data_IF_805790779587
#
_entry.id   IF_805790779587
#
_cell.length_a   1.000
_cell.length_b   1.000
_cell.length_c   1.000
_cell.angle_alpha   90.00
_cell.angle_beta   90.00
_cell.angle_gamma   90.00
#
_symmetry.space_group_name_H-M   'P 1'
#
loop_
_entity.id
_entity.type
_entity.pdbx_description
1 polymer ?
#
# COMPACT_ATOMS: atom_id res chain seq x y z
N UNK A 1 28.18 42.88 52.35
CA UNK A 1 26.07 43.65 52.22
C UNK A 1 26.65 44.44 51.01
N UNK A 2 26.11 44.03 49.70
CA UNK A 2 25.07 43.04 49.14
C UNK A 2 25.37 42.66 48.25
N UNK A 3 25.46 41.20 47.93
CA UNK A 3 25.46 40.67 46.47
C UNK A 3 24.79 40.82 45.36
N UNK A 4 25.29 41.10 44.29
CA UNK A 4 24.63 41.00 43.21
C UNK A 4 24.72 39.46 42.42
N UNK A 5 23.37 38.98 41.92
CA UNK A 5 22.84 38.35 40.55
C UNK A 5 24.07 37.50 40.70
N UNK A 6 23.58 36.27 40.08
CA UNK A 6 22.74 35.86 38.26
C UNK A 6 22.26 34.28 39.06
N UNK A 7 21.11 33.99 38.73
CA UNK A 7 20.16 32.89 38.19
C UNK A 7 20.49 32.95 37.03
N UNK A 8 21.05 31.53 36.60
CA UNK A 8 21.19 30.89 34.98
C UNK A 8 20.22 30.05 34.86
N UNK A 9 18.88 30.10 35.10
CA UNK A 9 18.29 28.61 34.45
C UNK A 9 18.27 28.52 33.35
N UNK A 10 19.37 27.18 32.48
CA UNK A 10 19.19 26.86 31.24
C UNK A 10 18.25 25.61 30.72
N UNK A 11 17.16 26.78 30.04
CA UNK A 11 15.87 26.56 29.90
C UNK A 11 16.23 25.22 28.03
N UNK A 12 17.14 24.13 28.51
CA UNK A 12 17.37 23.09 26.88
C UNK A 12 15.45 22.87 26.46
N UNK A 13 15.24 23.61 25.72
CA UNK A 13 14.28 23.43 24.54
C UNK A 13 14.65 22.17 23.61
N UNK A 14 14.65 20.82 24.65
CA UNK A 14 14.35 19.66 23.42
C UNK A 14 13.49 20.21 22.27
N UNK A 15 13.78 20.91 21.04
CA UNK A 15 13.09 20.67 19.94
C UNK A 15 12.67 19.62 19.36
N UNK A 16 11.87 18.37 20.16
CA UNK A 16 11.07 17.70 19.48
C UNK A 16 10.43 17.87 18.38
N UNK A 17 11.05 17.81 16.96
CA UNK A 17 10.51 18.08 15.59
C UNK A 17 10.07 16.88 15.34
N UNK A 18 8.28 16.65 15.80
CA UNK A 18 7.57 16.18 15.57
C UNK A 18 7.49 16.70 13.93
N UNK A 19 7.98 15.67 13.50
CA UNK A 19 7.79 16.18 11.83
C UNK A 19 5.99 15.41 11.84
N UNK A 20 6.04 16.67 11.19
CA UNK A 20 3.92 16.62 10.78
C UNK A 20 4.21 15.67 9.89
N UNK A 21 2.75 14.68 9.95
CA UNK A 21 2.77 13.33 9.42
C UNK A 21 1.94 14.26 8.20
N UNK A 22 2.92 13.58 7.16
CA UNK A 22 2.28 14.12 5.57
C UNK A 22 1.35 13.65 5.10
N UNK A 23 0.47 14.49 4.89
CA UNK A 23 -0.74 14.18 4.01
C UNK A 23 -0.58 13.49 2.45
N UNK A 24 -1.08 12.31 2.39
CA UNK A 24 -0.85 11.62 1.13
C UNK A 24 -2.06 11.78 -0.02
N UNK A 25 -1.30 12.02 -1.28
CA UNK A 25 -2.30 12.47 -1.98
C UNK A 25 -2.56 11.43 -2.91
N UNK A 26 -3.93 11.32 -3.30
CA UNK A 26 -4.47 9.61 -3.61
C UNK A 26 -3.95 9.37 -5.09
N UNK A 27 -3.06 10.60 -5.85
CA UNK A 27 -2.69 10.21 -7.21
C UNK A 27 -1.34 9.84 -7.00
N UNK A 28 -0.79 10.19 -5.71
CA UNK A 28 1.09 9.44 -5.91
C UNK A 28 1.29 7.96 -4.64
N UNK A 29 0.13 7.78 -4.40
CA UNK A 29 -0.40 6.24 -3.46
C UNK A 29 -0.54 5.51 -4.30
N UNK A 30 -1.54 5.72 -5.37
CA UNK A 30 -2.03 4.53 -6.30
C UNK A 30 -0.38 3.64 -7.21
N UNK A 31 0.21 4.56 -7.79
CA UNK A 31 1.62 4.20 -7.87
C UNK A 31 2.81 3.07 -7.68
N UNK A 32 2.41 2.85 -6.06
CA UNK A 32 3.19 2.61 -4.80
C UNK A 32 2.20 1.55 -4.75
N UNK A 33 1.30 1.12 -4.72
CA UNK A 33 0.12 -0.02 -4.26
C UNK A 33 0.18 -1.14 -5.49
N UNK A 34 0.20 -0.61 -6.55
CA UNK A 34 0.09 -1.16 -7.42
C UNK A 34 1.39 -1.96 -8.69
N UNK A 35 1.66 -3.09 -8.79
CA UNK A 35 2.86 -3.58 -9.24
C UNK A 35 2.23 -4.66 -10.70
N UNK A 36 2.74 -4.13 -11.80
CA UNK A 36 2.40 -5.28 -12.75
C UNK A 36 3.46 -5.64 -13.31
N UNK A 37 3.46 -7.14 -14.42
CA UNK A 37 4.43 -7.87 -15.37
C UNK A 37 3.59 -8.13 -15.99
N UNK A 38 4.39 -8.11 -17.45
CA UNK A 38 3.47 -7.96 -19.21
C UNK A 38 4.70 -8.78 -20.02
N UNK A 39 4.27 -10.44 -19.62
CA UNK A 39 5.24 -11.00 -20.36
C UNK A 39 4.75 -11.97 -21.66
N UNK A 40 4.76 -12.01 -22.84
CA UNK A 40 4.08 -13.13 -23.55
C UNK A 40 2.57 -12.85 -23.83
N UNK A 41 2.20 -11.41 -24.15
CA UNK A 41 1.08 -10.99 -24.00
C UNK A 41 0.24 -11.34 -23.05
N UNK A 42 1.09 -12.04 -21.75
CA UNK A 42 -0.10 -11.78 -20.34
C UNK A 42 0.09 -10.91 -19.89
N UNK A 43 -0.58 -10.06 -18.94
CA UNK A 43 -0.59 -9.08 -17.98
C UNK A 43 -0.83 -9.68 -16.16
N UNK A 44 0.36 -9.92 -15.90
CA UNK A 44 -0.38 -9.83 -14.08
C UNK A 44 -0.30 -8.56 -13.33
N UNK A 45 -1.22 -8.32 -12.41
CA UNK A 45 -1.54 -6.94 -12.26
C UNK A 45 -1.95 -7.31 -10.71
N UNK A 46 -1.06 -6.81 -9.34
CA UNK A 46 -1.43 -6.55 -8.16
C UNK A 46 -1.43 -5.15 -7.41
N UNK A 47 -2.56 -5.31 -7.20
CA UNK A 47 -2.79 -3.97 -6.49
C UNK A 47 -3.10 -4.44 -4.77
N UNK A 48 -2.01 -3.53 -4.49
CA UNK A 48 -2.44 -3.65 -2.82
C UNK A 48 -3.51 -2.40 -2.14
N UNK A 49 -4.11 -2.54 -1.07
CA UNK A 49 -5.29 -1.74 -0.54
C UNK A 49 -4.78 -1.46 0.90
N UNK A 50 -3.37 -0.23 1.38
CA UNK A 50 -3.42 -0.23 2.40
C UNK A 50 -4.82 0.41 3.07
N UNK A 51 -4.16 0.23 4.51
CA UNK A 51 -5.26 0.87 5.45
C UNK A 51 -5.76 2.92 4.69
N UNK A 52 -4.49 3.86 4.98
CA UNK A 52 -4.61 4.59 4.38
C UNK A 52 -5.08 5.10 3.07
N UNK A 53 -4.91 4.14 2.26
CA UNK A 53 -5.52 4.17 0.63
C UNK A 53 -7.15 4.02 1.25
N UNK A 54 -7.87 2.86 1.69
CA UNK A 54 -9.16 2.72 1.97
C UNK A 54 -9.68 3.86 2.74
N UNK A 55 -8.89 4.42 3.71
CA UNK A 55 -9.63 5.24 4.49
C UNK A 55 -10.06 6.46 3.60
N UNK A 56 -8.85 6.65 2.56
CA UNK A 56 -9.13 8.08 1.61
C UNK A 56 -10.57 7.67 0.64
N UNK A 57 -10.93 6.12 0.80
CA UNK A 57 -12.13 6.38 -0.04
C UNK A 57 -13.56 5.92 0.92
N UNK A 58 -13.56 5.41 1.90
CA UNK A 58 -14.58 5.48 3.34
C UNK A 58 -14.72 6.54 3.71
N UNK A 59 -13.72 7.20 4.03
CA UNK A 59 -14.29 9.02 4.60
C UNK A 59 -15.16 9.38 3.42
N UNK A 60 -15.40 9.19 1.94
CA UNK A 60 -16.22 10.02 0.97
C UNK A 60 -17.62 9.31 0.93
N UNK A 61 -17.34 8.04 2.27
CA UNK A 61 -19.19 7.88 2.03
C UNK A 61 -19.93 8.38 3.49
N UNK A 62 -19.38 9.34 3.61
CA UNK A 62 -19.63 10.17 4.60
C UNK A 62 -20.96 9.36 5.67
N UNK A 63 -20.23 8.17 6.08
CA UNK A 63 -20.46 7.54 7.33
C UNK A 63 -20.59 8.40 8.85
N UNK A 64 -21.18 8.01 9.94
CA UNK A 64 -21.02 8.72 11.24
C UNK A 64 -19.32 7.59 12.03
N UNK A 65 -18.99 8.85 13.24
CA UNK A 65 -17.64 8.62 13.09
C UNK A 65 -17.56 6.95 13.81
N UNK A 66 -18.73 6.36 14.26
CA UNK A 66 -18.32 5.23 14.95
C UNK A 66 -18.56 4.35 14.17
N UNK A 67 -19.26 4.36 12.60
CA UNK A 67 -19.15 3.14 12.33
C UNK A 67 -18.09 3.34 11.03
N UNK A 68 -17.24 4.73 10.81
CA UNK A 68 -15.75 4.72 10.34
C UNK A 68 -14.92 4.18 11.29
N UNK A 69 -15.04 3.99 12.61
CA UNK A 69 -13.80 3.18 13.13
C UNK A 69 -14.02 1.86 13.23
N UNK A 70 -15.06 1.36 12.87
CA UNK A 70 -15.90 0.00 13.30
C UNK A 70 -14.53 -0.46 11.62
N UNK A 71 -15.37 0.36 10.99
CA UNK A 71 -14.82 -0.54 9.25
C UNK A 71 -13.46 -0.30 9.73
N UNK A 72 -12.46 0.74 9.99
CA UNK A 72 -11.24 1.08 10.15
C UNK A 72 -10.25 -0.25 10.88
N UNK A 73 -11.00 0.07 12.20
CA UNK A 73 -10.37 -1.20 12.92
C UNK A 73 -10.15 -2.95 12.24
N UNK A 74 -11.74 -3.27 11.91
CA UNK A 74 -11.85 -4.72 10.78
C UNK A 74 -10.71 -4.58 9.95
N UNK A 75 -10.50 -3.11 8.87
CA UNK A 75 -9.68 -3.46 8.10
C UNK A 75 -7.96 -3.43 8.04
N UNK A 76 -7.85 -2.77 9.26
CA UNK A 76 -6.60 -2.80 10.27
C UNK A 76 -5.71 -4.13 10.25
N UNK A 77 -6.74 -5.10 10.82
CA UNK A 77 -6.57 -6.36 10.53
C UNK A 77 -5.85 -7.01 9.57
N UNK A 78 -6.07 -6.94 8.49
CA UNK A 78 -6.12 -7.09 7.17
C UNK A 78 -5.56 -6.42 6.16
N UNK A 79 -4.59 -7.70 5.52
CA UNK A 79 -4.24 -7.03 3.44
C UNK A 79 -5.43 -7.38 2.74
N UNK A 80 -5.75 -6.36 2.09
CA UNK A 80 -6.49 -6.96 0.96
C UNK A 80 -5.65 -6.36 -0.50
N UNK A 81 -6.03 -7.28 -0.85
CA UNK A 81 -5.07 -7.49 -2.29
C UNK A 81 -6.21 -7.90 -4.30
N UNK A 82 -5.66 -6.95 -4.53
CA UNK A 82 -6.45 -7.18 -6.09
C UNK A 82 -5.62 -7.76 -7.03
N UNK A 83 -5.98 -8.86 -7.34
CA UNK A 83 -4.82 -9.67 -8.63
C UNK A 83 -5.97 -9.78 -9.82
N UNK A 84 -5.36 -9.29 -10.51
CA UNK A 84 -5.66 -9.86 -12.34
C UNK A 84 -4.58 -10.57 -12.62
N UNK A 85 -4.88 -11.45 -13.73
CA UNK A 85 -4.17 -12.24 -14.33
C UNK A 85 -4.88 -12.93 -15.67
N UNK A 86 -4.52 -11.61 -16.42
CA UNK A 86 -4.94 -11.95 -17.98
C UNK A 86 -3.99 -11.98 -19.38
N UNK A 87 -4.30 -13.01 -19.97
CA UNK A 87 -3.82 -12.90 -21.54
C UNK A 87 -4.77 -12.74 -23.02
N UNK A 88 -3.94 -11.70 -23.66
CA UNK A 88 -4.65 -11.56 -24.80
C UNK A 88 -3.90 -12.63 -26.03
N UNK A 89 -4.76 -13.42 -26.45
CA UNK A 89 -5.03 -14.21 -27.59
C UNK A 89 -5.58 -13.81 -28.88
N UNK A 90 -4.47 -13.96 -30.09
CA UNK A 90 -4.96 -12.94 -30.96
C UNK A 90 -5.95 -14.44 -32.37
N UNK A 91 -7.06 -14.13 -32.09
CA UNK A 91 -7.80 -15.88 -32.75
C UNK A 91 -8.39 -15.09 -34.01
N UNK A 92 -8.56 -15.55 -35.48
CA UNK A 92 -8.84 -14.82 -36.80
C UNK A 92 -8.77 -12.90 -36.71
N UNK A 93 -7.77 -12.70 -36.58
CA UNK A 93 -7.59 -11.21 -36.64
C UNK A 93 -8.34 -10.34 -35.58
N UNK A 94 -8.90 -10.93 -34.56
CA UNK A 94 -9.87 -10.54 -33.21
C UNK A 94 -8.50 -10.49 -32.01
N UNK A 95 -8.64 -9.62 -31.32
CA UNK A 95 -8.08 -9.87 -29.41
C UNK A 95 -9.08 -10.11 -29.15
N UNK A 96 -8.64 -11.49 -28.32
CA UNK A 96 -9.71 -12.07 -27.30
C UNK A 96 -8.59 -11.82 -25.76
N UNK A 97 -9.41 -11.53 -24.81
CA UNK A 97 -8.67 -11.25 -23.10
C UNK A 97 -9.35 -12.32 -22.58
N UNK A 98 -8.49 -13.30 -22.26
CA UNK A 98 -9.16 -14.17 -20.96
C UNK A 98 -8.25 -13.86 -20.07
N UNK A 99 -9.18 -14.31 -18.57
CA UNK A 99 -8.85 -14.45 -17.35
C UNK A 99 -8.70 -15.22 -16.53
N UNK A 100 -7.72 -15.59 -15.46
CA UNK A 100 -7.67 -16.71 -14.60
C UNK A 100 -8.67 -16.07 -13.54
N UNK A 101 -9.19 -17.48 -13.24
CA UNK A 101 -10.28 -17.90 -12.10
C UNK A 101 -9.46 -17.93 -10.78
N UNK A 102 -10.58 -17.36 -9.88
CA UNK A 102 -9.83 -17.04 -8.82
C UNK A 102 -9.59 -18.93 -8.08
N UNK A 103 -10.20 -19.85 -8.86
CA UNK A 103 -9.52 -21.09 -8.21
C UNK A 103 -7.77 -21.37 -8.76
N UNK A 104 -8.15 -20.88 -9.72
CA UNK A 104 -6.44 -21.14 -10.43
C UNK A 104 -5.70 -20.17 -9.49
N UNK A 105 -5.67 -19.09 -9.50
CA UNK A 105 -4.94 -18.14 -8.79
C UNK A 105 -4.72 -18.48 -6.72
N UNK A 106 -5.92 -18.86 -6.50
CA UNK A 106 -6.11 -18.91 -5.16
C UNK A 106 -5.33 -19.89 -4.69
N UNK A 107 -4.92 -20.85 -5.85
CA UNK A 107 -3.81 -22.03 -5.19
C UNK A 107 -2.52 -21.82 -4.96
N UNK A 108 -2.27 -20.69 -5.93
CA UNK A 108 -0.74 -20.59 -5.64
C UNK A 108 -0.81 -19.73 -4.47
N UNK A 109 -1.41 -18.51 -4.59
CA UNK A 109 -1.32 -17.22 -4.40
C UNK A 109 -0.43 -17.07 -2.75
N UNK A 110 0.45 -16.52 -2.64
CA UNK A 110 1.01 -16.42 -0.99
C UNK A 110 1.20 -15.55 -0.85
N UNK A 111 1.31 -14.53 0.35
CA UNK A 111 1.84 -13.43 1.17
C UNK A 111 3.16 -14.09 1.60
N UNK A 112 4.37 -13.16 1.22
CA UNK A 112 5.58 -13.39 1.97
C UNK A 112 5.99 -12.24 2.46
N UNK A 113 6.31 -12.64 3.93
CA UNK A 113 6.89 -11.01 4.48
C UNK A 113 8.43 -11.10 5.03
N UNK A 114 8.87 -10.05 5.61
CA UNK A 114 10.70 -9.85 5.77
C UNK A 114 11.06 -10.84 6.08
N UNK A 115 10.76 -11.80 6.94
CA UNK A 115 11.46 -13.29 7.57
C UNK A 115 11.28 -14.69 6.47
N UNK A 116 10.99 -14.01 5.48
CA UNK A 116 10.83 -15.24 4.39
C UNK A 116 9.25 -15.97 4.54
N UNK A 117 8.60 -15.97 5.50
CA UNK A 117 7.39 -16.57 6.33
C UNK A 117 6.17 -16.54 5.12
N UNK A 118 5.86 -17.23 4.93
CA UNK A 118 4.57 -17.55 3.78
C UNK A 118 3.23 -17.77 4.23
N UNK A 119 2.28 -17.34 3.56
CA UNK A 119 1.22 -16.78 4.70
C UNK A 119 -0.10 -17.09 3.07
N UNK A 120 -1.12 -18.41 3.05
CA UNK A 120 -2.26 -18.44 2.39
C UNK A 120 -3.18 -17.38 2.64
N UNK A 121 -4.14 -17.05 1.55
CA UNK A 121 -5.08 -15.98 1.77
C UNK A 121 -6.07 -16.44 2.80
N UNK A 122 -6.89 -16.00 3.15
CA UNK A 122 -8.14 -16.12 4.46
C UNK A 122 -8.93 -16.63 3.39
N UNK A 123 -9.55 -18.03 3.63
CA UNK A 123 -10.95 -18.63 2.87
C UNK A 123 -12.08 -17.60 3.22
N UNK A 124 -12.62 -17.65 2.34
CA UNK A 124 -14.47 -16.87 1.92
C UNK A 124 -15.20 -17.40 3.48
N UNK A 125 -15.26 -18.35 3.85
CA UNK A 125 -16.07 -19.26 5.07
C UNK A 125 -15.23 -18.93 6.48
N UNK A 126 -13.78 -18.36 6.36
CA UNK A 126 -13.17 -17.63 8.23
C UNK A 126 -13.44 -16.15 7.15
N UNK A 127 -13.95 -15.57 6.84
CA UNK A 127 -14.38 -14.20 6.44
C UNK A 127 -15.72 -14.00 7.61
N UNK A 128 -15.12 -12.80 8.65
CA UNK A 128 -16.32 -12.12 9.25
C UNK A 128 -17.55 -11.84 8.34
N UNK A 129 -18.97 -11.61 8.59
CA UNK A 129 -19.99 -11.03 7.69
C UNK A 129 -19.58 -9.17 7.83
N UNK A 130 -19.18 -9.24 8.48
CA UNK A 130 -19.11 -7.96 8.27
C UNK A 130 -17.78 -7.02 6.82
N UNK A 131 -16.79 -8.30 6.79
CA UNK A 131 -15.93 -8.18 5.88
C UNK A 131 -16.12 -8.63 4.42
N UNK A 132 -17.29 -9.70 4.73
CA UNK A 132 -17.64 -9.84 3.44
C UNK A 132 -18.70 -8.99 2.76
N UNK A 133 -19.82 -8.64 3.28
CA UNK A 133 -20.30 -7.21 3.03
C UNK A 133 -19.38 -5.96 2.86
N UNK A 134 -18.84 -5.81 3.81
CA UNK A 134 -17.86 -4.87 3.15
C UNK A 134 -17.42 -5.48 1.35
N UNK A 135 -16.67 -6.40 1.28
CA UNK A 135 -16.13 -6.46 -0.11
C UNK A 135 -17.26 -6.58 -1.36
N UNK A 136 -18.19 -6.84 -0.79
CA UNK A 136 -19.66 -7.24 -1.75
C UNK A 136 -19.82 -6.05 -2.32
N UNK A 137 -20.24 -4.59 -0.94
CA UNK A 137 -20.29 -3.50 -1.68
C UNK A 137 -18.91 -2.82 -2.62
N UNK A 138 -17.90 -3.05 -1.71
CA UNK A 138 -17.05 -2.68 -3.15
C UNK A 138 -16.16 -2.52 -3.98
N UNK A 139 -16.63 -4.43 -4.58
CA UNK A 139 -16.49 -4.97 -5.76
C UNK A 139 -16.59 -4.10 -6.69
N UNK A 140 -17.77 -3.86 -6.54
CA UNK A 140 -18.46 -2.88 -8.09
C UNK A 140 -17.56 -1.77 -8.23
N UNK A 141 -17.29 -1.30 -7.31
CA UNK A 141 -16.86 0.46 -7.64
C UNK A 141 -15.26 -0.16 -8.02
N UNK A 142 -14.59 -1.34 -7.33
CA UNK A 142 -13.66 -1.31 -8.20
C UNK A 142 -13.40 -1.48 -9.90
N UNK A 143 -14.66 -2.70 -10.01
CA UNK A 143 -14.38 -3.50 -11.17
C UNK A 143 -15.01 -2.07 -12.24
N UNK A 144 -15.93 -1.32 -11.83
CA UNK A 144 -15.79 0.15 -12.51
C UNK A 144 -14.50 0.85 -12.56
N UNK A 145 -14.21 1.05 -11.78
CA UNK A 145 -12.63 1.89 -11.70
C UNK A 145 -12.10 1.35 -12.95
N UNK A 146 -11.45 -0.32 -12.60
CA UNK A 146 -10.79 -1.14 -13.26
C UNK A 146 -11.09 -0.96 -15.56
N UNK A 147 -12.46 -0.92 -15.08
CA UNK A 147 -12.92 -1.44 -16.58
C UNK A 147 -13.07 -2.65 -16.95
N UNK A 148 -12.19 -2.73 -18.19
CA UNK A 148 -12.94 -4.12 -18.59
C UNK A 148 -11.48 -5.02 -17.83
N UNK A 149 -10.78 -4.74 -16.79
CA UNK A 149 -9.52 -5.97 -16.33
C UNK A 149 -10.67 -5.97 -14.88
N UNK A 150 -11.30 -5.24 -14.70
CA UNK A 150 -12.18 -5.70 -13.61
C UNK A 150 -13.40 -6.84 -13.77
N UNK A 151 -13.27 -7.41 -14.99
CA UNK A 151 -13.70 -8.75 -15.15
C UNK A 151 -13.02 -10.06 -14.88
N UNK A 152 -12.11 -9.73 -14.76
CA UNK A 152 -10.98 -10.62 -14.37
C UNK A 152 -10.38 -10.57 -12.84
N UNK A 153 -10.96 -9.67 -12.01
CA UNK A 153 -10.54 -9.33 -10.92
C UNK A 153 -11.06 -10.22 -9.65
N UNK A 154 -9.82 -10.49 -9.20
CA UNK A 154 -9.93 -11.30 -7.56
C UNK A 154 -9.38 -10.58 -6.63
N UNK A 155 -9.98 -10.66 -5.40
CA UNK A 155 -9.88 -10.28 -4.12
C UNK A 155 -9.17 -11.17 -3.42
N UNK A 156 -8.11 -10.77 -2.41
CA UNK A 156 -7.48 -12.01 -1.80
C UNK A 156 -7.25 -10.91 -0.37
N UNK A 157 -7.78 -11.87 0.77
CA UNK A 157 -7.56 -11.16 1.77
C UNK A 157 -6.54 -12.44 2.94
N UNK A 158 -5.47 -11.33 3.35
CA UNK A 158 -4.30 -12.13 4.43
C UNK A 158 -4.87 -11.41 5.68
N UNK A 159 -4.47 -11.83 6.86
CA UNK A 159 -4.11 -10.93 8.44
C UNK A 159 -2.85 -10.56 8.32
N UNK A 160 -2.92 -9.09 8.44
CA UNK A 160 -1.69 -8.09 8.96
C UNK A 160 -1.35 -8.23 10.07
N UNK A 161 -0.95 -9.65 10.38
CA UNK A 161 -0.29 -9.48 11.70
C UNK A 161 0.93 -10.43 10.84
N UNK A 162 2.53 -9.61 11.34
CA UNK A 162 3.34 -10.07 12.25
C UNK A 162 3.72 -11.24 13.23
N UNK A 163 4.55 -12.28 13.01
CA UNK A 163 4.15 -13.26 14.13
C UNK A 163 4.65 -13.23 15.15
N UNK A 164 5.51 -11.56 15.78
CA UNK A 164 6.02 -10.93 16.69
C UNK A 164 4.86 -10.52 17.57
N UNK A 165 3.60 -10.51 16.88
CA UNK A 165 2.70 -9.51 17.79
C UNK A 165 2.93 -8.11 17.43
N UNK A 166 4.06 -7.30 16.34
CA UNK A 166 4.26 -6.16 16.65
C UNK A 166 4.16 -5.53 14.90
N UNK A 167 4.08 -4.23 14.99
CA UNK A 167 3.08 -3.53 13.78
C UNK A 167 2.78 -3.95 12.62
N UNK A 168 1.92 -4.26 11.85
CA UNK A 168 0.96 -4.39 10.97
C UNK A 168 1.86 -3.27 9.37
N UNK A 169 1.59 -3.86 8.64
CA UNK A 169 2.42 -3.80 7.24
C UNK A 169 1.61 -1.84 7.09
N UNK A 170 2.20 -1.18 7.03
CA UNK A 170 2.02 0.15 7.33
C UNK A 170 2.84 0.81 6.56
N UNK A 171 2.21 1.99 5.42
CA UNK A 171 3.06 2.25 4.25
C UNK A 171 4.05 2.99 4.76
N UNK A 172 4.14 3.84 6.23
CA UNK A 172 4.73 4.54 6.43
C UNK A 172 6.31 4.24 7.76
N UNK A 173 5.99 2.46 7.85
CA UNK A 173 6.98 1.99 8.55
C UNK A 173 7.99 0.94 7.33
N UNK A 174 9.17 1.09 8.24
CA UNK A 174 10.37 0.21 7.01
C UNK A 174 10.01 -1.24 7.19
N UNK A 175 9.47 -1.63 5.78
CA UNK A 175 9.14 -3.17 6.04
C UNK A 175 9.08 -3.81 4.89
N UNK A 176 8.83 -5.05 4.26
CA UNK A 176 9.03 -5.10 2.95
C UNK A 176 8.51 -6.92 3.38
N UNK A 177 7.83 -6.89 2.19
CA UNK A 177 6.90 -8.04 1.68
C UNK A 177 6.26 -8.33 0.00
N UNK A 178 6.37 -9.25 -0.25
CA UNK A 178 6.49 -9.74 -1.33
C UNK A 178 4.60 -10.45 -1.64
N UNK A 179 3.58 -10.53 -2.50
CA UNK A 179 2.64 -11.65 -3.24
C UNK A 179 3.41 -12.47 -4.44
N UNK A 180 3.63 -13.58 -4.32
CA UNK A 180 3.72 -14.55 -5.17
C UNK A 180 2.61 -15.21 -5.53
N UNK A 181 2.45 -15.59 -6.62
CA UNK A 181 2.05 -16.65 -7.66
C UNK A 181 2.44 -17.02 -8.68
N UNK A 182 2.11 -18.41 -9.24
CA UNK A 182 2.47 -18.87 -10.29
C UNK A 182 4.45 -18.77 -10.52
N UNK A 183 4.74 -18.45 -11.34
CA UNK A 183 6.32 -17.92 -11.36
C UNK A 183 6.81 -16.54 -10.92
N UNK A 184 5.52 -15.38 -10.81
CA UNK A 184 5.87 -13.93 -10.53
C UNK A 184 5.89 -13.49 -9.19
N UNK A 185 6.54 -12.83 -9.05
CA UNK A 185 6.86 -12.20 -7.46
C UNK A 185 6.82 -10.68 -7.60
N UNK A 186 5.79 -10.15 -6.58
CA UNK A 186 5.76 -8.71 -6.82
C UNK A 186 5.88 -8.49 -5.50
N UNK A 187 7.10 -7.60 -5.17
CA UNK A 187 7.25 -7.02 -4.05
C UNK A 187 7.24 -5.45 -3.94
N UNK A 188 7.29 -5.29 -1.97
CA UNK A 188 6.74 -3.82 -1.69
C UNK A 188 7.77 -3.91 -0.93
N UNK A 189 8.69 -2.16 -0.83
CA UNK A 189 9.29 -2.37 -0.12
C UNK A 189 8.52 -0.92 0.79
N UNK A 190 9.08 -0.44 2.07
CA UNK A 190 8.51 0.28 2.62
C UNK A 190 9.68 0.67 3.78
N UNK A 191 9.35 2.24 4.06
CA UNK A 191 7.94 3.26 3.26
C UNK A 191 7.82 3.43 1.92
N UNK A 192 6.69 3.89 1.96
CA UNK A 192 6.50 4.34 0.62
C UNK A 192 6.72 5.68 0.17
N UNK A 193 7.79 6.38 -1.36
CA UNK A 193 8.26 7.86 -1.33
C UNK A 193 7.00 8.45 -0.79
N UNK A 194 5.79 8.43 -0.99
CA UNK A 194 4.68 9.10 -1.03
C UNK A 194 4.49 9.65 0.19
N UNK A 195 5.20 9.15 1.47
CA UNK A 195 5.05 9.01 2.78
C UNK A 195 6.33 9.76 3.20
N UNK A 196 7.42 9.67 2.59
CA UNK A 196 8.74 10.36 2.98
C UNK A 196 8.68 11.81 2.64
N UNK A 197 9.09 12.73 3.83
CA UNK A 197 9.43 14.13 3.28
C UNK A 197 9.37 14.66 2.36
N UNK A 198 9.56 15.76 1.41
CA UNK A 198 9.47 16.10 0.82
C UNK A 198 11.49 16.42 0.78
N UNK A 199 12.09 15.91 -0.57
CA UNK A 199 13.38 16.47 -0.36
C UNK A 199 13.68 17.33 -1.65
N UNK A 200 14.82 18.63 -1.95
CA UNK A 200 14.83 19.16 -2.53
C UNK A 200 16.41 19.24 -2.99
N UNK A 201 16.30 19.10 -4.28
CA UNK A 201 17.94 19.62 -4.96
C UNK A 201 18.44 21.15 -4.36
N UNK A 202 19.62 21.09 -3.67
CA UNK A 202 20.29 22.48 -3.13
C UNK A 202 20.60 23.55 -4.10
N UNK A 203 20.95 22.69 -5.78
CA UNK A 203 21.26 23.53 -6.71
C UNK A 203 20.28 24.61 -7.29
N UNK A 204 18.95 23.60 -7.87
CA UNK A 204 17.91 24.52 -8.40
C UNK A 204 16.82 24.53 -7.89
N UNK A 205 16.85 23.63 -6.47
CA UNK A 205 15.18 23.71 -5.60
C UNK A 205 14.39 22.97 -6.38
N UNK A 206 14.66 21.99 -6.97
CA UNK A 206 13.54 21.11 -7.73
C UNK A 206 13.03 20.17 -6.77
N UNK A 207 11.75 19.45 -6.65
CA UNK A 207 11.17 18.59 -6.13
C UNK A 207 11.65 17.23 -6.28
N UNK A 208 12.45 16.86 -5.43
CA UNK A 208 12.86 15.09 -5.18
C UNK A 208 12.48 14.30 -4.79
N UNK A 209 12.52 12.59 -5.31
CA UNK A 209 11.98 11.66 -4.52
C UNK A 209 12.35 11.88 -2.94
N UNK A 210 11.42 11.30 -2.01
CA UNK A 210 12.22 11.01 -0.61
C UNK A 210 12.94 9.96 -0.16
N UNK A 211 13.02 9.10 -1.17
CA UNK A 211 14.13 7.47 -1.26
C UNK A 211 15.47 8.06 -1.87
N UNK A 212 15.34 9.19 -2.56
CA UNK A 212 16.45 9.63 -3.37
C UNK A 212 18.17 10.06 -2.18
N UNK A 213 19.26 9.69 -2.54
CA UNK A 213 20.70 10.50 -1.64
C UNK A 213 20.75 11.03 -2.60
N UNK A 214 21.05 11.52 -3.67
CA UNK A 214 21.71 12.16 -4.94
C UNK A 214 20.66 12.99 -6.23
N UNK A 215 20.25 14.08 -6.31
CA UNK A 215 20.07 14.79 -7.36
C UNK A 215 20.37 14.19 -8.81
N UNK A 216 19.43 13.52 -9.36
CA UNK A 216 19.50 12.84 -11.10
C UNK A 216 20.15 13.89 -11.82
N UNK A 217 19.72 14.71 -11.90
CA UNK A 217 20.76 16.02 -12.44
C UNK A 217 21.57 16.75 -12.33
N UNK A 218 21.70 16.87 -10.69
CA UNK A 218 23.26 17.56 -10.56
C UNK A 218 24.07 16.04 -9.73
N UNK A 219 23.83 15.18 -9.64
CA UNK A 219 24.90 14.65 -8.48
C UNK A 219 24.63 15.00 -7.22
N UNK A 220 24.38 16.11 -6.61
CA UNK A 220 24.68 16.63 -5.64
C UNK A 220 23.51 15.71 -4.41
N UNK A 221 24.61 15.39 -3.06
CA UNK A 221 23.46 14.95 -2.21
C UNK A 221 22.46 16.08 -1.73
N UNK A 222 20.92 15.03 -1.93
CA UNK A 222 20.33 15.52 -1.23
C UNK A 222 19.78 15.50 0.77
N UNK A 223 20.12 16.33 0.95
CA UNK A 223 20.25 16.69 2.96
C UNK A 223 19.16 16.03 3.18
N UNK A 224 18.78 14.96 3.93
CA UNK A 224 17.69 14.57 4.97
C UNK A 224 17.59 15.01 5.98
#
# INVERSE_FOLDING_TARGET
MKIFTVLSIILIISSTNAQEIKKIQPGELMPECAKSEYVNMQNKTVVWFPLEFMEIFITQLKLSQNDLDKIMNMLNEHMIFLVVDSKIDVVQQRSVTTFKTDAQIRKNIKLIDSSNKSFSPISEDELSNDMTDFLNGMKPSLAKLLGEMGKGMNVYIFKNKLINGESSFNIRTKNKFSINFDSSKFTWNLPFVCTLPDLFCPIDKEKMKGNWNYCPTHGTSLAK
#
